data_IF_673413838891
#
_entry.id   IF_673413838891
#
_cell.length_a   1.000
_cell.length_b   1.000
_cell.length_c   1.000
_cell.angle_alpha   90.00
_cell.angle_beta   90.00
_cell.angle_gamma   90.00
#
_symmetry.space_group_name_H-M   'P 1'
#
loop_
_entity.id
_entity.type
_entity.pdbx_description
1 polymer ?
#
# COMPACT_ATOMS: atom_id res chain seq x y z
N UNK A 1 14.82 1.58 35.95
CA UNK A 1 15.30 1.49 34.52
C UNK A 1 14.70 0.55 33.87
N UNK A 2 14.66 -0.80 33.94
CA UNK A 2 13.79 -2.03 33.70
C UNK A 2 12.52 -1.66 33.43
N UNK A 3 11.56 -0.93 34.44
CA UNK A 3 9.87 -0.38 34.17
C UNK A 3 10.08 0.60 33.20
N UNK A 4 11.11 1.65 32.91
CA UNK A 4 11.00 2.62 31.62
C UNK A 4 11.55 1.75 30.35
N UNK A 5 12.32 1.03 30.43
CA UNK A 5 12.94 0.01 29.26
C UNK A 5 11.55 -1.21 28.91
N UNK A 6 10.75 -1.66 28.99
CA UNK A 6 9.47 -2.60 29.25
C UNK A 6 8.21 -1.63 28.75
N UNK A 7 8.13 0.02 29.38
CA UNK A 7 7.50 0.49 29.07
C UNK A 7 7.52 0.63 27.42
N UNK A 8 9.04 1.19 26.63
CA UNK A 8 9.07 1.55 25.88
C UNK A 8 9.36 0.44 24.87
N UNK A 9 9.24 -0.69 25.12
CA UNK A 9 9.55 -1.77 24.03
C UNK A 9 8.08 -2.16 23.83
N UNK A 10 7.02 -2.31 25.02
CA UNK A 10 5.16 -2.44 24.65
C UNK A 10 4.80 -1.13 23.68
N UNK A 11 5.37 -0.07 23.71
CA UNK A 11 5.19 1.60 22.92
C UNK A 11 5.56 0.73 21.83
N UNK A 12 6.91 0.32 21.20
CA UNK A 12 7.38 0.16 20.25
C UNK A 12 6.58 -1.10 19.08
N UNK A 13 6.01 -1.97 20.35
CA UNK A 13 5.67 -3.24 19.83
C UNK A 13 4.47 -2.80 19.41
N UNK A 14 3.53 -1.98 20.06
CA UNK A 14 2.16 -1.80 19.66
C UNK A 14 2.54 -0.99 18.45
N UNK A 15 3.10 0.33 18.15
CA UNK A 15 3.34 0.67 17.04
C UNK A 15 3.37 -0.03 15.37
N UNK A 16 4.37 -1.06 16.24
CA UNK A 16 4.80 -1.81 14.51
C UNK A 16 4.10 -2.86 14.56
N UNK A 17 3.18 -3.82 15.67
CA UNK A 17 1.70 -3.89 15.44
C UNK A 17 0.73 -3.08 14.36
N UNK A 18 0.45 -1.61 14.82
CA UNK A 18 -0.71 -1.18 14.08
C UNK A 18 0.31 -0.68 12.78
N UNK A 19 1.26 -0.73 12.56
CA UNK A 19 1.81 -0.56 11.00
C UNK A 19 1.60 -1.67 10.22
N UNK A 20 2.19 -2.82 10.81
CA UNK A 20 1.67 -3.71 10.04
C UNK A 20 0.41 -4.50 9.35
N UNK A 21 -0.66 -3.62 10.49
CA UNK A 21 -2.24 -3.93 10.52
C UNK A 21 -2.75 -2.74 9.11
N UNK A 22 -2.39 -1.74 9.58
CA UNK A 22 -2.48 -1.01 8.14
C UNK A 22 -2.05 -0.99 6.73
N UNK A 23 -0.68 -1.78 6.99
CA UNK A 23 -0.08 -1.61 5.75
C UNK A 23 -1.09 -3.38 5.08
N UNK A 24 -1.45 -3.91 6.00
CA UNK A 24 -1.65 -5.49 5.50
C UNK A 24 -3.30 -5.14 4.65
N UNK A 25 -4.22 -4.09 5.85
CA UNK A 25 -5.59 -3.11 5.40
C UNK A 25 -5.41 -2.05 3.71
N UNK A 26 -4.06 -1.79 3.44
CA UNK A 26 -4.00 -0.98 2.65
C UNK A 26 -3.58 -1.68 1.06
N UNK A 27 -2.51 -3.01 1.26
CA UNK A 27 -2.21 -3.61 0.24
C UNK A 27 -3.58 -4.40 -0.36
N UNK A 28 -5.09 -5.21 -0.09
CA UNK A 28 -5.79 -5.55 -0.02
C UNK A 28 -6.71 -4.76 -1.64
N UNK A 29 -7.18 -3.23 -0.87
CA UNK A 29 -7.61 -2.37 -1.93
C UNK A 29 -6.69 -2.06 -2.80
N UNK A 30 -5.78 -1.52 -2.34
CA UNK A 30 -4.36 -1.14 -3.87
C UNK A 30 -4.30 -2.27 -5.07
N UNK A 31 -3.96 -3.73 -4.24
CA UNK A 31 -4.35 -4.69 -5.29
C UNK A 31 -5.62 -4.94 -6.32
N UNK A 32 -6.68 -4.83 -5.70
CA UNK A 32 -8.06 -4.60 -6.27
C UNK A 32 -7.98 -3.49 -7.19
N UNK A 33 -7.68 -2.33 -7.09
CA UNK A 33 -7.59 -1.07 -7.80
C UNK A 33 -6.89 -1.56 -9.18
N UNK A 34 -5.58 -2.10 -8.59
CA UNK A 34 -4.40 -2.50 -10.01
C UNK A 34 -4.91 -3.88 -10.66
N UNK A 35 -5.41 -4.62 -9.88
CA UNK A 35 -6.15 -5.33 -10.81
C UNK A 35 -7.12 -5.26 -11.63
N UNK A 36 -8.29 -4.34 -11.67
CA UNK A 36 -9.30 -3.88 -11.76
C UNK A 36 -8.61 -2.87 -13.45
N UNK A 37 -7.42 -1.92 -12.97
CA UNK A 37 -6.73 -1.32 -14.34
C UNK A 37 -6.01 -2.11 -15.30
N UNK A 38 -5.93 -3.56 -15.09
CA UNK A 38 -5.22 -3.92 -15.36
C UNK A 38 -6.23 -5.10 -16.75
N UNK A 39 -7.45 -5.31 -16.19
CA UNK A 39 -8.67 -5.56 -16.73
C UNK A 39 -8.62 -4.15 -17.95
N UNK A 40 -8.99 -3.44 -17.13
CA UNK A 40 -9.26 -1.93 -18.46
C UNK A 40 -8.46 -2.02 -19.18
N UNK A 41 -6.81 -2.08 -19.08
CA UNK A 41 -5.94 -1.92 -19.91
C UNK A 41 -6.20 -2.89 -21.09
N UNK A 42 -6.75 -4.12 -20.94
CA UNK A 42 -7.19 -5.50 -22.36
C UNK A 42 -8.86 -4.98 -22.86
N UNK A 43 -9.02 -3.80 -22.81
CA UNK A 43 -10.02 -3.02 -23.39
C UNK A 43 -10.01 -2.20 -24.29
N UNK A 44 -10.70 -1.97 -25.26
CA UNK A 44 -10.51 -0.60 -26.35
C UNK A 44 -10.45 0.60 -25.66
N UNK A 45 -9.44 1.15 -25.34
CA UNK A 45 -9.22 2.68 -24.69
C UNK A 45 -9.02 3.86 -25.95
N UNK A 46 -9.41 5.06 -25.44
CA UNK A 46 -8.85 6.46 -26.08
C UNK A 46 -7.39 6.77 -25.79
N UNK A 47 -7.01 7.59 -26.57
CA UNK A 47 -5.23 8.01 -26.14
C UNK A 47 -5.20 8.43 -24.48
N UNK A 48 -6.54 9.41 -23.98
CA UNK A 48 -5.95 9.79 -22.91
C UNK A 48 -6.66 9.21 -21.86
N UNK A 49 -7.55 7.97 -22.27
CA UNK A 49 -7.85 7.15 -21.35
C UNK A 49 -6.43 5.86 -20.76
N UNK A 50 -5.73 5.81 -21.76
CA UNK A 50 -4.63 4.78 -21.32
C UNK A 50 -3.42 5.59 -20.58
N UNK A 51 -3.23 7.09 -20.83
CA UNK A 51 -2.57 8.42 -20.34
C UNK A 51 -3.05 8.03 -18.72
N UNK A 52 -4.06 8.21 -18.47
CA UNK A 52 -5.03 8.42 -17.24
C UNK A 52 -4.71 6.86 -16.37
N UNK A 53 -4.66 5.56 -17.08
CA UNK A 53 -5.15 3.90 -17.12
C UNK A 53 -2.88 3.90 -16.27
N UNK A 54 -2.04 4.58 -17.20
CA UNK A 54 -0.93 4.46 -16.88
C UNK A 54 -0.34 5.54 -15.67
N UNK A 55 -1.15 6.82 -15.64
CA UNK A 55 -1.23 7.13 -14.03
C UNK A 55 -1.49 6.58 -13.01
N UNK A 56 -3.00 5.77 -12.63
CA UNK A 56 -3.28 4.86 -12.17
C UNK A 56 -2.31 3.95 -11.73
N UNK A 57 -1.68 3.05 -12.68
CA UNK A 57 -0.89 1.80 -12.39
C UNK A 57 0.35 2.64 -11.39
N UNK A 58 1.38 3.42 -12.12
CA UNK A 58 2.41 3.84 -11.51
C UNK A 58 1.85 4.79 -10.35
N UNK A 59 1.20 5.45 -9.93
CA UNK A 59 0.80 5.58 -8.78
C UNK A 59 0.31 4.22 -7.93
N UNK A 60 -0.18 3.52 -8.09
CA UNK A 60 -0.55 2.28 -7.19
C UNK A 60 0.72 1.42 -7.36
N UNK A 61 1.74 1.04 -7.81
CA UNK A 61 2.57 0.47 -7.83
C UNK A 61 3.76 1.62 -6.92
N UNK A 62 4.11 2.49 -6.94
CA UNK A 62 4.65 3.48 -5.88
C UNK A 62 4.23 3.28 -4.48
N UNK A 63 2.72 3.37 -4.02
CA UNK A 63 2.04 3.23 -3.05
C UNK A 63 2.54 1.90 -2.33
N UNK A 64 2.69 0.95 -3.29
CA UNK A 64 2.60 -0.71 -2.77
C UNK A 64 4.44 -0.76 -2.41
N UNK A 65 5.21 0.26 -3.36
CA UNK A 65 7.03 0.16 -2.92
C UNK A 65 7.07 0.48 -1.59
N UNK A 66 6.07 1.85 -1.40
CA UNK A 66 6.32 2.57 -0.21
C UNK A 66 5.36 2.00 1.43
N UNK A 67 4.64 0.83 1.09
CA UNK A 67 3.90 0.00 1.91
C UNK A 67 4.77 -0.93 2.24
N UNK A 68 5.62 -1.67 1.31
CA UNK A 68 7.08 -2.61 1.58
C UNK A 68 7.64 -1.89 2.16
N UNK A 69 8.15 -0.65 2.04
CA UNK A 69 9.50 -0.03 2.84
C UNK A 69 8.96 0.50 4.72
N UNK A 70 7.76 0.22 4.88
CA UNK A 70 7.00 0.74 6.25
C UNK A 70 7.47 -0.76 7.06
N UNK A 71 7.39 -1.78 6.49
CA UNK A 71 7.51 -3.13 7.55
C UNK A 71 9.33 -3.45 7.03
#
# INVERSE_FOLDING_TARGET
>A
LEAARDKANAANDAKSNFLGVISHELRTPMNGVLGAAQLLSATRLETTQREYLSIIRNSGDNLLSLLNDIL
#
